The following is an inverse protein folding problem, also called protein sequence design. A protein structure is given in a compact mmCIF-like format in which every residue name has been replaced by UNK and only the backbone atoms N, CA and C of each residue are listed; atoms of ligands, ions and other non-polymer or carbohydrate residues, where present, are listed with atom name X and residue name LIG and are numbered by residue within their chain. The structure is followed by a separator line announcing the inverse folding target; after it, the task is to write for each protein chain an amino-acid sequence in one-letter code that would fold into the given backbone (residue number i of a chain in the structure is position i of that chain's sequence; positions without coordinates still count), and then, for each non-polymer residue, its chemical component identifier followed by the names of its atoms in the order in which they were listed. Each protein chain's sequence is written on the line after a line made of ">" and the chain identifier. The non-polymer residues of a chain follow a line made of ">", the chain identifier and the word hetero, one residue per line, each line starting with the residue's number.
data_IF_466831110824
#
_entry.id   IF_466831110824
#
_cell.length_a   1.000
_cell.length_b   1.000
_cell.length_c   1.000
_cell.angle_alpha   90.00
_cell.angle_beta   90.00
_cell.angle_gamma   90.00
#
_symmetry.space_group_name_H-M   'P 1'
#
loop_
_entity.id
_entity.type
_entity.pdbx_description
1 polymer ?
#
# COMPACT_ATOMS: atom_id res chain seq x y z
N UNK A 1 -10.38 -17.13 8.05
CA UNK A 1 -10.98 -15.88 8.35
C UNK A 1 -10.09 -14.30 8.45
N UNK A 2 -9.71 -14.08 9.56
CA UNK A 2 -8.53 -12.86 9.05
C UNK A 2 -8.05 -12.48 7.70
N UNK A 3 -7.20 -13.14 7.14
CA UNK A 3 -6.85 -13.83 6.37
C UNK A 3 -7.50 -12.72 4.69
N UNK A 4 -8.52 -13.16 4.54
CA UNK A 4 -9.75 -12.97 3.90
C UNK A 4 -10.09 -11.27 3.96
N UNK A 5 -10.34 -11.45 4.83
CA UNK A 5 -10.73 -9.87 5.51
C UNK A 5 -9.84 -8.65 4.69
N UNK A 6 -8.37 -9.26 5.66
CA UNK A 6 -7.18 -8.50 4.95
C UNK A 6 -7.55 -8.31 2.88
N UNK A 7 -7.49 -9.39 2.54
CA UNK A 7 -7.60 -9.08 1.22
C UNK A 7 -8.78 -8.48 0.48
N UNK A 8 -9.77 -8.43 1.06
CA UNK A 8 -10.64 -7.46 0.54
C UNK A 8 -10.36 -6.50 1.16
N UNK A 9 -9.78 -5.94 2.48
CA UNK A 9 -9.10 -4.74 2.58
C UNK A 9 -8.33 -4.02 1.55
N UNK A 10 -7.28 -5.29 1.25
CA UNK A 10 -6.81 -4.62 -0.02
C UNK A 10 -6.93 -4.43 -0.98
N UNK A 11 -8.24 -4.77 -1.60
CA UNK A 11 -8.60 -4.61 -2.94
C UNK A 11 -9.91 -2.94 -2.85
N UNK A 12 -9.95 -2.64 -1.77
CA UNK A 12 -10.83 -1.78 -1.34
C UNK A 12 -9.83 -0.56 -1.47
N UNK A 13 -8.65 -0.77 -0.61
CA UNK A 13 -7.57 0.47 -0.31
C UNK A 13 -6.87 0.73 -1.56
N UNK A 14 -6.64 -0.44 -3.01
CA UNK A 14 -6.37 -0.49 -4.34
C UNK A 14 -7.13 0.29 -5.10
N UNK A 15 -8.93 0.28 -4.49
CA UNK A 15 -9.44 0.93 -5.43
C UNK A 15 -9.57 2.48 -5.32
N UNK A 16 -9.65 2.62 -4.32
CA UNK A 16 -9.08 4.14 -3.46
C UNK A 16 -8.19 4.66 -3.54
N UNK A 17 -6.65 4.32 -4.03
CA UNK A 17 -5.54 4.39 -4.28
C UNK A 17 -5.43 4.38 -6.20
N UNK A 18 -6.54 4.33 -6.74
CA UNK A 18 -6.19 4.54 -8.23
C UNK A 18 -7.26 5.60 -8.79
N UNK A 19 -8.10 5.88 -8.04
CA UNK A 19 -9.16 6.75 -7.70
C UNK A 19 -8.83 8.07 -7.31
N UNK A 20 -8.05 8.06 -6.85
CA UNK A 20 -6.80 9.17 -6.06
C UNK A 20 -5.99 9.86 -7.23
N UNK A 21 -5.20 8.67 -7.59
CA UNK A 21 -4.06 8.69 -8.56
C UNK A 21 -4.72 8.82 -9.62
N UNK A 22 -5.66 8.47 -10.42
CA UNK A 22 -6.53 9.02 -11.73
C UNK A 22 -6.77 10.20 -11.51
N UNK A 23 -7.92 10.51 -10.52
CA UNK A 23 -8.59 12.09 -10.33
C UNK A 23 -7.25 13.24 -10.05
N UNK A 24 -6.19 12.72 -9.73
CA UNK A 24 -5.14 14.01 -9.54
C UNK A 24 -4.56 13.67 -11.10
N UNK A 25 -4.04 12.48 -11.87
CA UNK A 25 -3.23 13.19 -13.01
C UNK A 25 -4.35 13.62 -14.08
N UNK A 26 -5.36 13.62 -14.02
CA UNK A 26 -6.37 13.80 -15.42
C UNK A 26 -7.15 14.86 -14.80
N UNK A 27 -7.34 15.45 -13.54
CA UNK A 27 -7.91 16.94 -12.94
C UNK A 27 -7.04 17.84 -12.41
N UNK A 28 -5.71 17.39 -12.32
CA UNK A 28 -4.68 18.71 -12.06
C UNK A 28 -5.23 18.87 -10.55
N UNK A 29 -5.89 18.30 -9.76
CA UNK A 29 -6.51 18.55 -8.50
C UNK A 29 -5.78 17.41 -7.33
N UNK A 30 -4.46 17.62 -6.80
CA UNK A 30 -3.57 17.34 -5.63
C UNK A 30 -4.42 16.69 -4.87
N UNK A 31 -5.88 17.29 -3.93
CA UNK A 31 -6.38 16.93 -2.91
C UNK A 31 -7.11 16.00 -3.21
N UNK A 32 -6.82 15.24 -4.28
CA UNK A 32 -8.04 14.18 -4.90
C UNK A 32 -6.73 12.80 -4.57
N UNK A 33 -5.46 13.05 -4.26
CA UNK A 33 -4.53 11.94 -4.55
C UNK A 33 -4.25 11.76 -2.87
N UNK A 34 -4.49 13.50 -1.86
CA UNK A 34 -4.40 13.04 -0.85
C UNK A 34 -5.76 12.37 0.09
N UNK A 35 -6.99 12.49 -0.63
CA UNK A 35 -8.00 12.31 -0.21
C UNK A 35 -7.73 10.06 -0.36
N UNK A 36 -6.93 10.26 -1.38
CA UNK A 36 -7.20 8.44 -1.63
C UNK A 36 -5.96 7.94 -0.91
N UNK A 37 -5.11 8.75 -0.49
CA UNK A 37 -3.89 8.43 0.61
C UNK A 37 -4.61 8.56 1.99
N UNK A 38 -4.98 8.54 2.31
CA UNK A 38 -5.90 9.04 3.56
C UNK A 38 -7.17 8.27 4.00
N UNK A 39 -7.73 7.60 2.65
CA UNK A 39 -9.22 6.71 2.50
C UNK A 39 -8.25 5.73 2.59
N UNK A 40 -7.23 5.27 1.73
CA UNK A 40 -6.59 4.06 2.23
C UNK A 40 -5.68 3.38 2.88
N UNK A 41 -5.10 4.35 4.08
CA UNK A 41 -4.61 4.07 4.63
C UNK A 41 -5.34 3.03 6.13
N UNK A 42 -6.06 3.44 6.52
CA UNK A 42 -7.11 3.12 7.48
C UNK A 42 -7.51 1.80 7.35
N UNK A 43 -7.69 0.94 5.96
CA UNK A 43 -8.19 -0.54 5.68
C UNK A 43 -6.68 -1.08 4.99
N UNK A 44 -5.58 -0.48 5.21
CA UNK A 44 -4.32 -0.99 4.79
C UNK A 44 -3.62 -1.27 6.15
N UNK A 45 -3.42 -0.30 6.88
CA UNK A 45 -3.40 -0.58 8.47
C UNK A 45 -3.93 -2.06 8.78
N UNK A 46 -5.31 -1.95 8.31
CA UNK A 46 -5.94 -2.90 9.24
C UNK A 46 -5.73 -4.16 8.73
N UNK A 47 -5.54 -4.36 7.39
CA UNK A 47 -5.22 -5.65 6.47
C UNK A 47 -3.56 -6.02 7.10
N UNK A 48 -2.64 -4.77 7.04
CA UNK A 48 -1.29 -5.76 7.92
C UNK A 48 -1.40 -6.10 9.46
N UNK A 49 -2.95 -5.65 10.16
CA UNK A 49 -2.75 -6.25 11.07
C UNK A 49 -3.11 -7.48 11.19
N UNK A 50 -4.36 -7.88 10.65
CA UNK A 50 -4.80 -9.12 10.12
C UNK A 50 -4.05 -10.11 9.64
N UNK A 51 -3.45 -9.50 8.69
CA UNK A 51 -2.03 -10.30 7.82
C UNK A 51 -0.94 -10.98 9.15
N UNK A 52 -0.73 -9.94 10.14
CA UNK A 52 0.15 -10.43 11.00
C UNK A 52 -0.61 -11.48 11.96
N UNK A 53 -1.63 -11.37 12.28
CA UNK A 53 -2.00 -11.96 13.16
C UNK A 53 -2.44 -13.30 12.50
N UNK A 54 -2.91 -13.36 11.63
CA UNK A 54 -2.72 -14.54 10.71
C UNK A 54 -1.94 -15.15 10.81
N UNK A 55 -0.25 -15.05 10.34
CA UNK A 55 0.82 -15.52 9.96
C UNK A 55 1.08 -15.95 11.70
N UNK A 56 0.50 -15.43 12.64
CA UNK A 56 1.27 -15.86 14.05
C UNK A 56 0.36 -16.95 14.33
N UNK A 57 -0.83 -17.26 13.96
CA UNK A 57 -1.56 -18.10 14.64
C UNK A 57 -2.04 -19.07 13.42
N UNK A 58 -2.10 -19.45 12.35
CA UNK A 58 -1.91 -20.18 11.18
C UNK A 58 -0.60 -20.66 10.82
N UNK A 59 -0.04 -21.57 11.36
CA UNK A 59 0.69 -22.45 10.85
C UNK A 59 1.09 -23.29 9.51
N UNK A 60 -0.36 -22.38 8.88
CA UNK A 60 -0.91 -23.07 7.33
C UNK A 60 -0.36 -21.98 6.38
N UNK A 61 1.02 -22.34 5.23
CA UNK A 61 1.57 -21.70 4.61
C UNK A 61 0.78 -20.57 3.43
N UNK A 62 -0.39 -21.40 3.58
CA UNK A 62 -1.04 -20.69 2.65
C UNK A 62 -2.50 -19.32 2.64
N UNK A 63 -2.60 -19.47 4.01
CA UNK A 63 -3.90 -18.48 4.31
C UNK A 63 -3.30 -17.13 4.13
N UNK A 64 -1.80 -16.61 4.45
CA UNK A 64 -1.43 -15.29 4.79
C UNK A 64 -1.05 -15.23 3.13
N UNK A 65 -0.86 -15.91 2.43
CA UNK A 65 -0.56 -15.68 1.08
C UNK A 65 -1.36 -14.87 0.46
N UNK A 66 -2.86 -15.47 0.14
CA UNK A 66 -3.36 -14.21 -0.50
C UNK A 66 -3.63 -12.62 -0.15
N UNK A 67 -3.16 -12.06 1.04
CA UNK A 67 -3.19 -10.84 1.08
C UNK A 67 -1.89 -10.63 0.59
N UNK A 68 -1.05 -11.20 0.97
CA UNK A 68 -0.09 -10.87 0.33
C UNK A 68 0.74 -10.63 -1.04
N UNK A 69 0.22 -11.81 -2.36
CA UNK A 69 0.17 -11.29 -3.34
C UNK A 69 -0.85 -10.46 -3.85
N UNK A 70 -1.80 -10.20 -3.43
CA UNK A 70 -2.49 -8.76 -3.32
C UNK A 70 -1.88 -7.32 -3.33
N UNK A 71 -1.41 -7.69 -2.07
CA UNK A 71 -0.40 -6.43 -1.58
C UNK A 71 0.40 -6.27 -2.97
N UNK A 72 1.40 -7.42 -3.28
CA UNK A 72 2.28 -7.48 -4.54
C UNK A 72 1.64 -6.74 -5.71
N UNK A 73 0.67 -6.94 -5.73
CA UNK A 73 -0.33 -6.68 -7.28
C UNK A 73 -0.46 -5.23 -7.49
N UNK A 74 -0.82 -5.05 -6.25
CA UNK A 74 -0.80 -3.52 -5.28
C UNK A 74 0.22 -2.85 -5.73
N UNK A 75 1.34 -3.38 -5.51
CA UNK A 75 2.71 -2.75 -5.38
C UNK A 75 2.98 -2.42 -6.73
N UNK A 76 2.60 -3.58 -7.35
CA UNK A 76 3.31 -3.04 -8.87
C UNK A 76 2.56 -2.33 -9.45
N UNK A 77 1.27 -2.19 -9.42
CA UNK A 77 0.43 -1.24 -10.28
C UNK A 77 0.50 0.18 -9.79
N UNK A 78 1.08 0.41 -8.74
CA UNK A 78 0.87 1.91 -7.92
C UNK A 78 2.51 2.03 -8.17
N UNK A 79 3.56 1.10 -9.26
CA UNK A 79 5.24 1.47 -9.59
C UNK A 79 5.20 2.59 -9.94
N UNK A 80 4.53 2.72 -10.93
CA UNK A 80 4.56 4.12 -12.21
C UNK A 80 4.12 5.57 -11.06
N UNK A 81 3.34 5.52 -10.26
CA UNK A 81 3.00 6.38 -9.07
C UNK A 81 4.50 6.67 -8.01
N UNK A 82 4.54 5.68 -7.72
CA UNK A 82 5.62 5.90 -6.33
C UNK A 82 7.21 6.16 -7.62
N UNK A 83 7.18 5.64 -7.98
CA UNK A 83 8.90 5.83 -9.26
C UNK A 83 8.70 7.28 -9.55
N UNK A 84 7.64 7.87 -9.83
CA UNK A 84 7.79 9.25 -10.57
C UNK A 84 7.59 10.08 -9.38
N UNK A 85 6.71 10.11 -8.36
CA UNK A 85 7.11 10.32 -7.53
C UNK A 85 8.48 10.92 -6.29
N UNK A 86 9.51 9.81 -6.42
CA UNK A 86 10.47 9.66 -5.67
C UNK A 86 11.45 10.18 -6.68
N UNK A 87 11.04 10.50 -7.98
CA UNK A 87 12.14 11.04 -8.88
C UNK A 87 12.41 12.61 -9.57
N UNK A 88 10.83 12.58 -9.55
CA UNK A 88 9.93 14.06 -10.11
C UNK A 88 9.26 14.84 -8.87
N UNK A 89 9.42 14.54 -7.85
CA UNK A 89 8.85 14.79 -6.60
C UNK A 89 6.95 15.19 -6.68
N UNK A 90 6.48 14.01 -8.27
CA UNK A 90 5.28 14.73 -8.40
C UNK A 90 4.63 13.00 -8.60
N UNK A 91 3.73 12.19 -8.28
CA UNK A 91 3.05 10.87 -8.66
C UNK A 91 2.69 10.87 -10.37
N UNK A 92 2.67 11.77 -11.06
CA UNK A 92 1.98 12.18 -12.34
C UNK A 92 3.23 12.21 -13.24
N UNK A 93 4.42 12.67 -12.95
CA UNK A 93 5.28 12.72 -13.89
C UNK A 93 6.22 14.08 -13.85
N UNK A 94 7.47 14.63 -14.91
CA UNK A 94 7.78 15.35 -14.77
C UNK A 94 6.90 17.05 -14.93
N UNK A 95 6.36 16.58 -16.54
CA UNK A 95 5.09 17.13 -17.20
C UNK A 95 4.22 18.07 -15.73
N UNK A 96 3.94 17.30 -14.92
CA UNK A 96 3.08 17.90 -13.90
C UNK A 96 3.58 18.71 -12.73
N UNK A 97 4.72 18.58 -12.63
CA UNK A 97 5.90 19.77 -11.51
C UNK A 97 5.64 20.93 -12.16
N UNK A 98 5.20 21.51 -13.25
CA UNK A 98 5.53 22.69 -13.81
C UNK A 98 4.16 23.60 -13.70
N UNK A 99 2.57 22.21 -13.22
CA UNK A 99 1.32 23.01 -12.61
C UNK A 99 1.31 23.00 -11.36
N UNK A 100 1.69 22.13 -10.64
CA UNK A 100 1.05 21.95 -9.20
C UNK A 100 2.28 21.93 -8.76
N UNK A 101 3.29 23.17 -8.06
CA UNK A 101 4.17 22.91 -7.54
C UNK A 101 3.94 22.58 -5.57
N UNK A 102 2.64 22.33 -4.95
CA UNK A 102 2.85 22.45 -3.67
C UNK A 102 2.39 20.94 -3.44
N UNK A 103 2.71 20.30 -4.18
CA UNK A 103 2.94 18.53 -3.74
C UNK A 103 4.20 18.07 -2.50
N UNK A 104 4.97 19.12 -2.03
CA UNK A 104 6.10 18.52 -1.30
C UNK A 104 5.74 17.92 -0.10
N UNK A 105 4.54 18.54 0.65
CA UNK A 105 4.22 18.43 2.26
C UNK A 105 3.84 17.02 2.07
N UNK A 106 2.61 16.62 1.35
CA UNK A 106 1.86 15.47 1.08
C UNK A 106 2.63 14.12 0.15
N UNK A 107 3.47 14.47 -0.04
CA UNK A 107 4.43 13.09 -0.73
C UNK A 107 4.81 12.31 0.42
N UNK A 108 5.30 12.42 1.82
CA UNK A 108 5.50 11.71 2.81
C UNK A 108 3.79 10.46 2.89
N UNK A 109 2.91 11.50 2.60
CA UNK A 109 1.29 10.73 3.17
C UNK A 109 1.43 9.26 1.50
N UNK A 110 1.47 9.89 0.69
CA UNK A 110 1.22 9.34 -0.72
C UNK A 110 2.00 8.27 -0.29
N UNK A 111 3.53 8.58 -0.40
CA UNK A 111 4.48 7.52 -0.28
C UNK A 111 4.13 6.46 0.70
N UNK A 112 3.74 6.57 2.13
CA UNK A 112 3.81 5.74 3.13
C UNK A 112 2.58 4.67 2.64
N UNK A 113 1.30 5.00 2.10
CA UNK A 113 -0.01 4.63 1.61
C UNK A 113 0.12 3.70 0.45
N UNK A 114 1.10 4.53 -1.03
CA UNK A 114 1.06 3.52 -1.91
C UNK A 114 2.55 2.66 -1.77
N UNK A 115 3.59 2.90 -1.28
CA UNK A 115 4.56 2.20 -0.79
C UNK A 115 4.67 1.50 0.46
N UNK A 116 4.92 2.21 1.63
CA UNK A 116 5.26 1.33 2.92
C UNK A 116 4.30 0.50 3.12
N UNK A 117 2.72 0.79 2.68
CA UNK A 117 1.49 -0.04 3.28
C UNK A 117 1.43 -1.57 2.72
N UNK A 118 1.52 -1.20 1.45
CA UNK A 118 1.67 -2.51 0.84
C UNK A 118 2.98 -3.67 1.21
N UNK A 119 4.26 -3.40 1.07
CA UNK A 119 5.41 -3.76 1.94
C UNK A 119 5.19 -4.27 3.13
N UNK A 120 4.63 -3.23 4.20
CA UNK A 120 4.17 -3.98 5.62
C UNK A 120 3.64 -4.95 4.76
N UNK A 121 2.39 -5.60 4.82
CA UNK A 121 1.33 -6.51 4.23
C UNK A 121 2.40 -7.89 3.61
N UNK A 122 2.92 -7.26 3.21
CA UNK A 122 4.21 -8.84 2.29
C UNK A 122 5.39 -9.00 3.17
N UNK A 123 5.77 -8.49 4.63
CA UNK A 123 6.30 -8.64 5.59
C UNK A 123 5.48 -9.10 6.86
N UNK A 124 4.43 -9.06 6.83
CA UNK A 124 3.20 -9.56 8.19
C UNK A 124 2.91 -10.77 7.45
N UNK A 125 3.11 -10.98 6.44
CA UNK A 125 2.60 -12.68 5.51
C UNK A 125 3.66 -13.33 5.86
N UNK A 126 5.11 -13.08 6.28
CA UNK A 126 5.99 -14.15 6.35
C UNK A 126 6.18 -15.23 7.40
N UNK A 127 6.17 -15.96 7.16
CA UNK A 127 6.50 -16.88 8.64
C UNK A 127 6.92 -16.85 9.56
N UNK A 128 6.80 -16.15 10.48
CA UNK A 128 7.61 -15.49 12.10
C UNK A 128 8.47 -16.71 12.49
N UNK A 129 9.26 -18.09 11.77
CA UNK A 129 9.44 -19.37 12.32
C UNK A 129 11.30 -18.82 12.45
N UNK A 130 11.43 -18.12 12.22
CA UNK A 130 13.38 -17.70 12.44
C UNK A 130 14.20 -17.73 14.06
N UNK A 131 12.95 -17.77 15.04
CA UNK A 131 13.26 -17.91 16.24
C UNK A 131 13.62 -18.55 17.31
N UNK A 132 12.71 -19.95 16.93
CA UNK A 132 13.08 -21.13 17.83
C UNK A 132 13.50 -22.60 17.32
N UNK A 133 15.15 -22.15 16.75
CA UNK A 133 16.47 -22.61 16.82
C UNK A 133 17.41 -22.56 17.14
N UNK A 134 16.94 -22.09 18.68
CA UNK A 134 18.16 -21.68 19.73
C UNK A 134 17.71 -22.42 21.18
N UNK A 135 17.16 -23.50 21.77
CA UNK A 135 17.61 -23.95 22.64
C UNK A 135 17.17 -25.59 22.65
N UNK A 136 18.21 -26.29 22.42
CA UNK A 136 18.90 -27.29 22.91
C UNK A 136 19.91 -28.26 22.91
#
# INVERSE_FOLDING_TARGET
>A
MGALIAGVLILIAMLLQMLGFTGTCTMGASGTLTTGAVLSSLPLGLAVYLTYRASKKDNSRGLPMIPASLAVGMFCLTAPAWWSSLRFHTPCGDDYEFYSPELGADDFLFLASYLVFPLLVVLAARPWSIGRLKSR
#
